data_IF_855192254078
#
_entry.id   IF_855192254078
#
_cell.length_a   1.000
_cell.length_b   1.000
_cell.length_c   1.000
_cell.angle_alpha   90.00
_cell.angle_beta   90.00
_cell.angle_gamma   90.00
#
_symmetry.space_group_name_H-M   'P 1'
#
loop_
_entity.id
_entity.type
_entity.pdbx_description
1 polymer ?
#
# COMPACT_ATOMS: atom_id res chain seq x y z
N UNK A 1 1.50 40.99 24.73
CA UNK A 1 3.25 40.82 23.83
C UNK A 1 2.80 39.48 23.14
N UNK A 2 2.47 39.94 21.91
CA UNK A 2 2.43 38.58 20.90
C UNK A 2 3.28 38.17 20.69
N UNK A 3 4.55 37.32 20.91
CA UNK A 3 5.74 36.50 20.10
C UNK A 3 5.56 35.67 18.74
N UNK A 4 5.20 36.58 17.17
CA UNK A 4 5.11 35.90 16.34
C UNK A 4 6.37 35.32 16.15
N UNK A 5 5.85 33.74 15.61
CA UNK A 5 7.29 33.02 15.12
C UNK A 5 6.73 33.21 13.49
N UNK A 6 8.32 33.23 13.56
CA UNK A 6 8.87 33.85 11.54
C UNK A 6 9.27 32.35 11.27
N UNK A 7 8.61 32.04 10.01
CA UNK A 7 8.87 30.63 9.67
C UNK A 7 10.36 31.13 8.98
N UNK A 8 11.08 30.43 8.47
CA UNK A 8 12.80 30.50 7.74
C UNK A 8 12.20 29.77 6.36
N UNK A 9 12.37 30.52 5.36
CA UNK A 9 13.07 30.35 3.86
C UNK A 9 12.58 29.39 3.11
N UNK A 10 12.34 29.78 2.01
CA UNK A 10 11.89 29.03 1.02
C UNK A 10 11.67 27.58 0.79
N UNK A 11 11.03 27.05 0.84
CA UNK A 11 10.75 25.60 0.56
C UNK A 11 11.12 24.95 -0.79
N UNK A 12 11.99 24.23 -1.08
CA UNK A 12 12.03 23.26 -2.64
C UNK A 12 10.68 23.15 -3.21
N UNK A 13 11.15 23.48 -4.71
CA UNK A 13 10.01 23.32 -5.50
C UNK A 13 9.08 22.27 -5.37
N UNK A 14 9.43 21.13 -5.27
CA UNK A 14 9.11 19.75 -4.96
C UNK A 14 8.33 19.58 -3.39
N UNK A 15 8.05 20.84 -3.08
CA UNK A 15 6.80 20.69 -1.45
C UNK A 15 5.33 21.52 -1.99
N UNK A 16 5.73 21.93 -3.19
CA UNK A 16 4.48 22.42 -3.92
C UNK A 16 3.59 21.12 -4.32
N UNK A 17 4.01 20.25 -4.66
CA UNK A 17 3.08 18.75 -5.18
C UNK A 17 2.23 18.61 -4.22
N UNK A 18 0.67 18.68 -4.79
CA UNK A 18 -0.59 17.88 -4.11
C UNK A 18 0.02 16.68 -2.79
N UNK A 19 -0.38 16.37 -1.53
CA UNK A 19 0.03 15.32 -1.07
C UNK A 19 -0.41 14.09 -1.91
N UNK A 20 0.54 12.92 -2.00
CA UNK A 20 0.23 12.16 -3.17
C UNK A 20 -0.60 11.16 -2.27
N UNK A 21 -1.78 11.35 -2.23
CA UNK A 21 -2.89 10.18 -2.00
C UNK A 21 -3.43 9.51 -3.54
N UNK A 22 -2.75 8.79 -3.98
CA UNK A 22 -2.83 8.04 -5.29
C UNK A 22 -1.72 7.06 -4.92
N UNK A 23 -3.54 6.21 -4.79
CA UNK A 23 -3.06 4.38 -4.17
C UNK A 23 -2.74 3.97 -5.21
N UNK A 24 -2.07 2.56 -5.19
CA UNK A 24 -1.92 2.12 -6.61
C UNK A 24 -3.04 1.07 -7.20
N UNK A 25 -3.65 1.36 -8.24
CA UNK A 25 -4.68 -0.04 -8.76
C UNK A 25 -3.53 -1.10 -9.52
N UNK A 26 -3.86 -2.53 -8.93
CA UNK A 26 -2.70 -3.52 -9.73
C UNK A 26 -3.56 -4.27 -10.22
N UNK A 27 -2.69 -4.64 -11.79
CA UNK A 27 -3.11 -5.28 -12.51
C UNK A 27 -2.65 -6.18 -12.92
N UNK A 28 -3.26 -7.35 -12.53
CA UNK A 28 -2.44 -8.95 -12.79
C UNK A 28 -3.02 -10.01 -13.78
N UNK A 29 -1.71 -9.75 -14.63
CA UNK A 29 -2.07 -10.16 -16.57
C UNK A 29 -3.18 -11.40 -16.08
N UNK A 30 -3.35 -12.05 -17.33
CA UNK A 30 -3.68 -13.36 -17.17
C UNK A 30 -3.15 -14.75 -17.65
N UNK A 31 -3.05 -14.79 -16.13
CA UNK A 31 -2.15 -16.56 -16.76
C UNK A 31 -2.33 -17.30 -17.26
N UNK A 32 -2.29 -18.70 -17.16
CA UNK A 32 -2.63 -19.78 -18.36
C UNK A 32 -4.11 -20.25 -17.78
N UNK A 33 -4.96 -19.51 -18.48
CA UNK A 33 -6.73 -20.31 -17.56
C UNK A 33 -7.13 -19.02 -16.70
N UNK A 34 -6.42 -18.05 -16.37
CA UNK A 34 -7.53 -16.97 -15.37
C UNK A 34 -7.43 -15.53 -15.76
N UNK A 35 -8.47 -15.01 -14.92
CA UNK A 35 -9.42 -13.99 -15.52
C UNK A 35 -8.54 -13.07 -14.80
N UNK A 36 -7.76 -12.00 -15.80
CA UNK A 36 -7.42 -10.73 -15.62
C UNK A 36 -8.05 -10.06 -14.21
N UNK A 37 -7.59 -9.53 -13.35
CA UNK A 37 -8.05 -8.67 -11.98
C UNK A 37 -7.46 -7.50 -11.41
N UNK A 38 -8.14 -6.60 -11.25
CA UNK A 38 -7.72 -5.12 -11.31
C UNK A 38 -7.98 -5.25 -9.85
N UNK A 39 -7.25 -5.11 -9.12
CA UNK A 39 -7.24 -4.85 -7.41
C UNK A 39 -6.70 -3.35 -7.06
N UNK A 40 -7.49 -2.68 -6.39
CA UNK A 40 -7.75 -1.09 -5.79
C UNK A 40 -6.76 -1.52 -4.66
N UNK A 41 -6.08 -1.20 -3.97
CA UNK A 41 -5.41 -1.26 -2.66
C UNK A 41 -5.40 0.25 -2.48
N UNK A 42 -6.07 0.48 -0.74
CA UNK A 42 -6.82 1.47 -0.31
C UNK A 42 -7.28 2.81 -1.42
N UNK A 43 -7.81 3.48 -0.59
CA UNK A 43 -8.43 4.28 -1.45
C UNK A 43 -8.43 5.88 -0.88
N UNK A 44 -6.82 6.10 -0.25
CA UNK A 44 -6.84 7.80 -0.08
C UNK A 44 -7.68 7.98 0.58
N UNK A 45 -7.43 9.65 0.87
CA UNK A 45 -7.93 10.72 1.61
C UNK A 45 -9.41 11.39 1.39
N UNK A 46 -9.63 11.14 -0.06
CA UNK A 46 -10.27 11.71 -0.79
C UNK A 46 -10.67 11.17 -2.21
N UNK A 47 -11.78 10.94 -2.03
CA UNK A 47 -12.66 10.30 -3.60
C UNK A 47 -12.61 10.49 -4.70
N UNK A 48 -12.97 12.06 -4.59
CA UNK A 48 -12.43 13.46 -5.98
C UNK A 48 -11.59 13.09 -6.39
N UNK A 49 -10.01 13.03 -5.59
CA UNK A 49 -8.70 13.15 -5.39
C UNK A 49 -8.49 11.46 -6.93
N UNK A 50 -8.99 10.36 -5.46
CA UNK A 50 -8.74 9.14 -6.29
C UNK A 50 -9.31 8.93 -7.47
N UNK A 51 -10.48 8.98 -7.82
CA UNK A 51 -11.23 9.04 -9.21
C UNK A 51 -10.58 9.73 -10.11
N UNK A 52 -10.01 11.40 -10.14
CA UNK A 52 -9.03 11.86 -10.72
C UNK A 52 -7.83 11.12 -11.14
N UNK A 53 -7.41 10.56 -9.99
CA UNK A 53 -5.74 10.32 -10.04
C UNK A 53 -6.06 8.67 -11.04
N UNK A 54 -6.84 8.06 -10.60
CA UNK A 54 -7.44 6.41 -11.80
C UNK A 54 -7.73 7.05 -12.63
N UNK A 55 -9.00 7.86 -13.14
CA UNK A 55 -8.80 8.02 -14.35
C UNK A 55 -7.99 8.77 -15.45
N UNK A 56 -7.05 9.19 -14.28
CA UNK A 56 -5.72 10.06 -15.45
C UNK A 56 -4.85 9.08 -15.85
N UNK A 57 -4.76 7.90 -14.79
CA UNK A 57 -3.74 6.83 -14.99
C UNK A 57 -4.37 5.88 -15.87
N UNK A 58 -5.84 6.21 -17.16
CA UNK A 58 -6.03 5.33 -17.65
C UNK A 58 -6.90 3.77 -17.10
N UNK A 59 -7.56 4.37 -15.93
CA UNK A 59 -8.29 3.52 -15.59
C UNK A 59 -9.76 3.48 -15.49
N UNK A 60 -10.66 2.53 -15.91
CA UNK A 60 -11.46 3.15 -15.55
C UNK A 60 -12.41 2.65 -14.16
N UNK A 61 -12.87 3.15 -13.13
CA UNK A 61 -13.12 2.44 -11.98
C UNK A 61 -13.75 1.78 -12.09
N UNK A 62 -14.97 1.24 -13.14
CA UNK A 62 -15.82 0.24 -13.42
C UNK A 62 -15.03 -1.12 -13.29
N UNK A 63 -13.63 -0.93 -13.94
CA UNK A 63 -12.89 -2.29 -14.67
C UNK A 63 -12.34 -3.04 -12.96
N UNK A 64 -12.15 -2.08 -12.05
CA UNK A 64 -11.61 -2.88 -10.51
C UNK A 64 -12.75 -3.68 -10.42
N UNK A 65 -12.63 -5.05 -9.94
CA UNK A 65 -12.57 -5.96 -9.67
C UNK A 65 -13.07 -6.41 -7.93
N UNK A 66 -11.49 -5.91 -6.94
CA UNK A 66 -11.37 -5.85 -6.20
C UNK A 66 -10.86 -4.55 -5.35
N UNK A 67 -11.38 -4.19 -4.07
CA UNK A 67 -10.75 -3.06 -3.48
C UNK A 67 -10.06 -3.90 -1.95
N UNK A 68 -9.08 -3.63 -1.73
CA UNK A 68 -8.53 -3.97 -0.47
C UNK A 68 -8.42 -2.88 0.52
N UNK A 69 -8.27 -2.34 1.75
CA UNK A 69 -8.49 -1.93 2.38
C UNK A 69 -6.68 -2.09 3.41
N UNK A 70 -5.77 -1.38 3.70
CA UNK A 70 -5.08 -1.55 4.20
C UNK A 70 -4.89 -1.74 5.85
N UNK A 71 -5.64 -0.34 6.41
CA UNK A 71 -5.70 -0.38 7.70
C UNK A 71 -6.82 1.17 7.87
N UNK A 72 -7.62 1.12 9.37
CA UNK A 72 -8.22 2.29 9.30
C UNK A 72 -8.01 3.93 9.13
N UNK A 73 -6.89 4.26 8.82
CA UNK A 73 -7.18 5.92 9.14
C UNK A 73 -7.20 6.17 8.01
N UNK A 74 -7.56 7.56 7.88
CA UNK A 74 -8.57 8.39 7.19
C UNK A 74 -8.04 8.43 5.83
N UNK A 75 -6.76 8.39 5.38
CA UNK A 75 -5.81 8.76 4.19
C UNK A 75 -5.35 7.42 3.40
N UNK A 76 -5.67 6.48 3.89
CA UNK A 76 -6.05 5.63 2.98
C UNK A 76 -7.91 4.56 2.99
N UNK A 77 -8.46 4.74 4.08
CA UNK A 77 -10.13 4.48 3.65
C UNK A 77 -10.96 5.85 3.21
N UNK A 78 -10.66 6.90 3.52
CA UNK A 78 -11.43 8.43 3.03
C UNK A 78 -12.28 8.30 2.40
N UNK A 79 -11.42 7.71 0.97
CA UNK A 79 -11.90 7.94 -0.83
C UNK A 79 -12.92 6.06 -1.13
N UNK A 80 -12.87 5.29 0.21
CA UNK A 80 -13.59 4.32 -0.06
C UNK A 80 -15.41 4.83 -0.71
N UNK A 81 -15.96 4.99 0.38
CA UNK A 81 -17.66 5.05 -0.06
C UNK A 81 -17.82 6.15 -1.48
N UNK A 82 -16.76 7.14 -1.87
CA UNK A 82 -17.38 8.06 -2.98
C UNK A 82 -16.65 6.89 -4.21
N UNK A 83 -15.63 5.78 -3.90
CA UNK A 83 -15.61 4.71 -4.99
C UNK A 83 -16.84 4.02 -5.60
N UNK A 84 -17.08 3.73 -4.39
CA UNK A 84 -18.07 2.60 -4.21
C UNK A 84 -19.77 3.48 -4.96
N UNK A 85 -19.85 5.19 -5.17
CA UNK A 85 -20.75 5.62 -5.37
C UNK A 85 -20.59 5.32 -6.91
N UNK A 86 -19.39 5.17 -7.55
CA UNK A 86 -19.29 5.23 -9.07
C UNK A 86 -18.89 3.32 -9.48
N UNK A 87 -18.55 2.49 -8.46
CA UNK A 87 -18.62 1.17 -8.68
C UNK A 87 -18.71 0.51 -7.30
N UNK A 88 -19.73 -0.36 -7.04
CA UNK A 88 -20.50 -0.94 -5.89
C UNK A 88 -20.18 -2.61 -6.57
N UNK A 89 -19.85 -3.20 -7.71
CA UNK A 89 -20.17 -4.20 -8.09
C UNK A 89 -18.77 -4.96 -8.11
N UNK A 90 -18.08 -4.62 -6.12
CA UNK A 90 -16.65 -5.00 -5.98
C UNK A 90 -16.81 -5.94 -4.68
N UNK A 91 -15.99 -6.61 -4.41
CA UNK A 91 -15.89 -7.27 -3.18
C UNK A 91 -14.93 -6.31 -2.22
N UNK A 92 -15.27 -5.70 -0.94
CA UNK A 92 -14.19 -4.52 -0.18
C UNK A 92 -13.50 -5.73 0.56
N UNK A 93 -12.48 -5.74 0.94
CA UNK A 93 -11.06 -6.58 1.83
C UNK A 93 -10.96 -5.57 3.25
N UNK A 94 -11.82 -5.49 4.13
CA UNK A 94 -11.30 -5.15 5.32
C UNK A 94 -11.00 -5.78 6.35
N UNK A 95 -9.76 -4.76 7.24
CA UNK A 95 -9.56 -5.73 8.24
C UNK A 95 -10.73 -5.89 9.39
N UNK A 96 -10.89 -7.19 10.01
CA UNK A 96 -11.65 -7.49 10.95
C UNK A 96 -11.89 -6.72 12.23
N UNK A 97 -10.46 -5.77 12.26
CA UNK A 97 -10.94 -4.99 13.45
C UNK A 97 -11.66 -3.23 13.38
N UNK A 98 -11.94 -3.48 11.96
CA UNK A 98 -12.67 -1.89 11.28
C UNK A 98 -13.58 -1.88 12.24
N UNK A 99 -14.10 -0.11 12.05
CA UNK A 99 -15.69 0.42 12.62
C UNK A 99 -16.51 -0.58 12.32
N UNK A 100 -17.54 -0.83 12.92
CA UNK A 100 -18.72 -1.65 12.23
C UNK A 100 -19.22 -0.21 11.27
N UNK A 101 -19.59 0.92 11.49
CA UNK A 101 -19.77 1.45 10.67
C UNK A 101 -19.12 2.24 9.14
N UNK A 102 -18.63 1.38 9.32
CA UNK A 102 -17.55 1.29 7.90
C UNK A 102 -18.12 0.73 6.89
N UNK A 103 -17.78 -1.21 7.77
CA UNK A 103 -18.74 -2.41 7.28
C UNK A 103 -20.12 -1.96 7.00
N UNK A 104 -21.06 -1.03 7.58
CA UNK A 104 -22.13 -0.78 7.59
C UNK A 104 -22.39 0.00 6.22
N UNK A 105 -21.99 1.08 6.32
CA UNK A 105 -21.72 2.12 4.69
C UNK A 105 -21.22 1.30 3.93
N UNK A 106 -20.42 0.23 3.83
CA UNK A 106 -20.08 -0.47 2.33
C UNK A 106 -21.20 -1.08 2.10
N UNK A 107 -21.59 -2.05 2.94
CA UNK A 107 -23.19 -2.86 2.46
C UNK A 107 -24.30 -1.55 2.27
N UNK A 108 -24.52 -0.88 2.66
CA UNK A 108 -25.56 0.32 2.33
C UNK A 108 -24.72 0.88 0.69
N UNK A 109 -24.06 0.79 0.66
CA UNK A 109 -23.30 1.11 -0.77
C UNK A 109 -23.87 -0.13 -1.75
N UNK A 110 -23.85 -0.73 -1.41
CA UNK A 110 -24.64 -1.81 -2.09
C UNK A 110 -23.17 -2.74 -2.52
N UNK A 111 -21.97 -3.09 -1.85
CA UNK A 111 -20.47 -3.68 -1.95
C UNK A 111 -20.67 -4.97 -1.21
N UNK A 112 -20.24 -6.14 -1.88
CA UNK A 112 -20.26 -7.08 -0.44
C UNK A 112 -18.79 -7.04 0.00
N UNK A 113 -18.69 -7.20 1.27
CA UNK A 113 -17.30 -7.18 1.91
C UNK A 113 -16.98 -8.60 2.50
N UNK A 114 -15.28 -8.59 2.90
CA UNK A 114 -15.11 -9.86 3.41
C UNK A 114 -13.79 -8.77 4.49
N UNK A 115 -14.68 -9.55 6.31
CA UNK A 115 -13.53 -9.01 7.30
C UNK A 115 -12.87 -9.93 7.10
N UNK A 116 -11.20 -9.56 7.30
CA UNK A 116 -9.98 -10.28 6.99
C UNK A 116 -9.66 -10.23 8.75
N UNK A 117 -9.35 -11.37 9.22
CA UNK A 117 -8.75 -11.87 10.41
C UNK A 117 -7.15 -11.99 10.00
N UNK A 118 -7.26 -13.58 9.83
CA UNK A 118 -6.04 -14.71 9.22
C UNK A 118 -6.10 -14.30 7.69
N UNK A 119 -4.88 -14.45 7.68
CA UNK A 119 -4.44 -14.46 5.80
C UNK A 119 -5.46 -15.22 5.13
N UNK A 120 -5.66 -14.91 4.05
CA UNK A 120 -6.77 -15.15 2.89
C UNK A 120 -5.92 -14.92 1.39
N UNK A 121 -5.96 -15.94 0.90
CA UNK A 121 -6.18 -15.98 -0.39
C UNK A 121 -7.11 -15.12 -0.98
N UNK A 122 -6.91 -13.86 -1.48
CA UNK A 122 -8.15 -13.23 -2.40
C UNK A 122 -8.33 -13.20 -3.90
N UNK A 123 -7.86 -13.78 -4.26
CA UNK A 123 -7.78 -14.15 -5.68
C UNK A 123 -6.44 -14.68 -5.88
N UNK A 124 -6.46 -15.77 -7.21
CA UNK A 124 -5.19 -16.85 -7.39
C UNK A 124 -3.94 -16.01 -6.97
N UNK A 125 -3.08 -16.55 -6.59
CA UNK A 125 -1.77 -16.24 -6.07
C UNK A 125 -1.38 -14.69 -5.43
N UNK A 126 -2.76 -14.07 -5.23
CA UNK A 126 -2.85 -13.13 -4.13
C UNK A 126 -3.22 -13.25 -2.84
N UNK A 127 -2.76 -12.49 -2.00
CA UNK A 127 -2.75 -12.99 -0.57
C UNK A 127 -3.03 -11.90 0.01
N UNK A 128 -4.03 -11.67 1.49
CA UNK A 128 -3.86 -10.79 2.37
C UNK A 128 -3.01 -11.54 3.34
N UNK A 129 -1.96 -10.62 3.91
CA UNK A 129 -1.14 -11.26 5.37
C UNK A 129 -2.21 -11.62 6.15
N UNK A 130 -3.38 -11.15 6.53
CA UNK A 130 -4.16 -11.23 8.16
C UNK A 130 -3.78 -10.14 8.20
N UNK A 131 -4.20 -9.38 10.17
CA UNK A 131 -4.32 -8.48 10.72
C UNK A 131 -3.00 -8.52 11.09
N UNK A 132 -1.98 -7.69 11.05
CA UNK A 132 -0.80 -7.85 12.41
C UNK A 132 -0.68 -6.43 12.35
N UNK A 133 -0.15 -6.36 13.51
CA UNK A 133 0.22 -5.12 14.54
C UNK A 133 -0.63 -5.39 15.81
N UNK A 134 -0.41 -4.22 16.76
CA UNK A 134 -1.53 -4.74 18.21
C UNK A 134 -2.08 -2.93 18.12
N UNK A 135 -1.60 -1.93 17.81
CA UNK A 135 -2.62 -0.50 17.73
C UNK A 135 -3.25 -0.61 17.13
N UNK A 136 -2.53 -0.32 15.95
CA UNK A 136 -3.23 -0.15 14.32
C UNK A 136 -3.12 -1.49 13.51
N UNK A 137 -4.28 -2.05 13.60
CA UNK A 137 -4.23 -3.40 12.69
C UNK A 137 -4.41 -3.35 11.31
N UNK A 138 -3.47 -4.35 10.55
CA UNK A 138 -2.80 -3.48 9.32
C UNK A 138 -2.50 -4.85 8.62
N UNK A 139 -3.19 -4.83 7.15
CA UNK A 139 -2.99 -6.00 6.13
C UNK A 139 -2.15 -5.52 5.27
N UNK A 140 -1.68 -6.10 4.52
CA UNK A 140 -0.82 -5.95 2.94
C UNK A 140 -1.11 -6.86 2.17
N UNK A 141 -1.20 -6.68 0.88
CA UNK A 141 -0.86 -7.52 -0.18
C UNK A 141 0.51 -8.26 -0.30
N UNK A 142 0.36 -9.39 -0.73
CA UNK A 142 1.53 -10.55 -1.11
C UNK A 142 0.92 -11.27 -2.48
N UNK A 143 1.86 -10.91 -3.56
CA UNK A 143 1.25 -11.64 -4.71
C UNK A 143 2.69 -12.46 -5.31
N UNK A 144 2.29 -13.70 -5.38
CA UNK A 144 3.25 -14.67 -6.19
C UNK A 144 3.48 -14.61 -7.49
N UNK A 145 4.94 -13.72 -7.76
CA UNK A 145 4.86 -14.10 -9.57
C UNK A 145 6.52 -14.94 -9.66
N UNK A 146 6.65 -15.08 -10.87
CA UNK A 146 7.63 -16.55 -11.32
C UNK A 146 8.81 -16.00 -11.05
N UNK A 147 8.77 -14.11 -10.73
CA UNK A 147 10.23 -13.79 -9.83
C UNK A 147 10.25 -13.83 -8.39
N UNK A 148 9.63 -14.19 -7.54
CA UNK A 148 9.03 -13.94 -6.04
C UNK A 148 7.76 -13.36 -5.42
N UNK A 149 8.48 -12.73 -4.40
CA UNK A 149 6.96 -11.95 -4.01
C UNK A 149 7.13 -10.88 -4.00
N UNK A 150 5.90 -10.30 -4.65
CA UNK A 150 6.14 -9.08 -4.40
C UNK A 150 4.85 -8.47 -3.23
N UNK A 151 5.40 -7.82 -1.91
CA UNK A 151 4.72 -7.19 -1.03
C UNK A 151 4.33 -6.08 -1.25
N UNK A 152 3.33 -5.43 -0.77
CA UNK A 152 2.44 -4.09 -0.95
C UNK A 152 2.14 -3.87 0.01
N UNK A 153 2.73 -2.77 1.07
CA UNK A 153 1.77 -2.36 2.32
C UNK A 153 1.22 -1.02 1.99
N UNK A 154 0.10 -0.56 2.85
CA UNK A 154 0.02 0.56 3.66
C UNK A 154 0.97 1.71 3.77
N UNK A 155 0.83 1.97 5.53
CA UNK A 155 1.71 2.46 6.11
C UNK A 155 2.76 1.61 6.68
N UNK A 156 2.06 0.13 7.07
CA UNK A 156 3.58 -0.92 8.13
C UNK A 156 3.04 -0.55 9.42
N UNK A 157 2.19 -0.08 9.90
CA UNK A 157 2.81 0.05 11.51
C UNK A 157 2.60 -1.38 12.25
N UNK A 158 2.60 -2.67 11.65
CA UNK A 158 3.29 -3.37 12.43
C UNK A 158 4.67 -3.82 12.64
N UNK A 159 5.64 -2.81 11.38
CA UNK A 159 6.94 -2.97 11.45
C UNK A 159 6.84 -3.26 9.80
N UNK A 160 7.84 -2.89 8.94
CA UNK A 160 7.65 -3.25 7.13
C UNK A 160 8.14 -4.53 7.66
N UNK A 161 9.44 -5.23 8.57
CA UNK A 161 9.71 -6.15 8.73
C UNK A 161 9.59 -6.91 9.41
N UNK A 162 8.24 -7.23 9.94
CA UNK A 162 7.53 -8.03 10.28
C UNK A 162 6.38 -8.50 9.32
N UNK A 163 5.93 -7.62 8.30
CA UNK A 163 5.24 -7.65 7.64
C UNK A 163 6.23 -8.87 6.18
N UNK A 164 7.18 -8.30 6.02
CA UNK A 164 7.96 -9.02 5.09
C UNK A 164 8.36 -10.75 5.53
N UNK A 165 8.32 -10.79 7.13
CA UNK A 165 8.75 -12.07 7.64
C UNK A 165 7.32 -12.66 7.40
N UNK A 166 6.27 -12.13 7.40
CA UNK A 166 4.87 -12.72 7.55
C UNK A 166 4.65 -13.25 6.17
N UNK A 167 5.24 -12.83 5.04
CA UNK A 167 4.68 -12.98 3.32
C UNK A 167 5.24 -13.97 3.40
N UNK A 168 6.89 -14.17 3.91
CA UNK A 168 7.39 -15.40 3.75
C UNK A 168 7.23 -16.82 4.61
N UNK A 169 6.35 -16.26 5.44
CA UNK A 169 5.91 -17.71 6.11
C UNK A 169 4.75 -17.90 5.15
N UNK A 170 4.09 -16.92 4.95
CA UNK A 170 2.70 -17.45 4.31
C UNK A 170 2.61 -18.46 3.50
N UNK A 171 3.82 -18.00 2.34
CA UNK A 171 4.13 -18.65 0.76
C UNK A 171 5.17 -19.31 0.56
N UNK A 172 6.61 -19.36 1.55
CA UNK A 172 7.47 -19.94 1.57
C UNK A 172 8.47 -19.13 0.25
N UNK A 173 8.49 -18.19 -0.52
CA UNK A 173 8.71 -17.77 -1.19
C UNK A 173 9.82 -16.72 -0.48
N UNK A 174 11.12 -16.51 -2.09
CA UNK A 174 11.86 -15.49 -1.73
C UNK A 174 11.15 -14.10 -2.36
N UNK A 175 11.61 -13.32 -1.21
CA UNK A 175 11.17 -11.88 -1.64
C UNK A 175 11.79 -10.99 -2.97
N UNK A 176 10.88 -10.75 -3.73
CA UNK A 176 11.68 -9.86 -5.46
C UNK A 176 11.16 -8.41 -4.85
N UNK A 177 10.01 -7.75 -4.22
CA UNK A 177 9.92 -6.35 -4.05
C UNK A 177 8.89 -6.06 -2.90
N UNK A 178 9.44 -5.20 -2.24
CA UNK A 178 9.14 -4.10 -1.15
C UNK A 178 8.55 -3.14 -1.61
N UNK A 179 7.12 -2.52 -1.95
CA UNK A 179 6.65 -1.49 -1.89
C UNK A 179 5.43 -0.66 -1.08
N UNK A 180 5.67 0.45 -1.04
CA UNK A 180 4.66 0.75 0.21
C UNK A 180 5.29 2.10 0.97
N UNK A 181 3.80 2.20 1.67
CA UNK A 181 4.50 3.27 3.28
C UNK A 181 5.32 2.06 4.42
N UNK A 182 6.50 2.90 4.99
CA UNK A 182 7.37 1.79 5.64
C UNK A 182 7.12 2.54 7.15
N UNK A 183 6.32 3.40 7.05
CA UNK A 183 6.22 4.02 8.80
C UNK A 183 7.43 4.45 9.18
N UNK A 184 8.33 5.01 8.19
CA UNK A 184 9.74 5.26 9.32
C UNK A 184 10.09 7.07 9.02
N UNK A 185 8.84 7.68 8.95
CA UNK A 185 8.82 9.06 9.21
C UNK A 185 9.64 9.35 10.67
N UNK A 186 10.63 10.10 10.59
CA UNK A 186 10.85 10.83 12.20
C UNK A 186 11.46 9.32 12.64
N UNK A 187 12.28 8.04 12.33
CA UNK A 187 12.81 7.33 12.96
C UNK A 187 14.36 7.66 12.83
N UNK A 188 15.27 7.05 13.55
CA UNK A 188 16.60 7.41 13.64
C UNK A 188 17.42 7.19 12.62
N UNK A 189 18.56 7.63 11.77
CA UNK A 189 19.01 6.94 10.81
C UNK A 189 19.56 5.53 11.47
N UNK A 190 20.59 5.39 12.61
CA UNK A 190 20.55 4.25 13.09
C UNK A 190 19.50 3.12 13.09
N UNK A 191 18.46 3.19 13.60
CA UNK A 191 17.35 2.47 13.34
C UNK A 191 16.80 1.90 11.85
N UNK A 192 16.71 3.08 10.74
CA UNK A 192 16.54 2.66 9.47
C UNK A 192 17.83 1.79 8.70
N UNK A 193 18.94 1.91 9.15
CA UNK A 193 20.19 0.87 9.18
C UNK A 193 20.09 -0.14 9.55
N UNK A 194 19.00 -0.52 10.72
CA UNK A 194 19.12 -1.94 11.37
C UNK A 194 17.97 -2.48 9.97
N UNK A 195 17.27 -2.03 9.88
CA UNK A 195 15.68 -2.11 9.13
C UNK A 195 16.45 -2.71 7.78
N UNK A 196 16.92 -1.81 7.36
CA UNK A 196 17.97 -2.45 5.82
C UNK A 196 18.47 -3.35 6.15
N UNK A 197 19.19 -3.57 6.94
CA UNK A 197 20.08 -4.87 7.39
C UNK A 197 19.17 -5.96 7.17
N UNK A 198 17.92 -6.09 8.32
CA UNK A 198 17.12 -7.00 8.43
C UNK A 198 16.46 -7.36 7.03
N UNK A 199 16.07 -6.41 5.96
CA UNK A 199 15.91 -6.42 4.53
C UNK A 199 16.73 -7.43 3.69
N UNK A 200 17.66 -7.02 3.78
CA UNK A 200 19.26 -7.73 3.45
C UNK A 200 19.01 -9.06 4.02
N UNK A 201 18.92 -9.22 5.12
CA UNK A 201 19.28 -10.25 5.60
C UNK A 201 18.04 -11.90 5.06
N UNK A 202 16.56 -11.16 5.00
CA UNK A 202 16.01 -11.71 4.70
C UNK A 202 15.58 -11.92 3.04
N UNK A 203 16.43 -11.64 2.56
CA UNK A 203 16.77 -11.87 0.85
C UNK A 203 15.43 -10.76 0.12
N UNK A 204 15.25 -9.93 0.85
CA UNK A 204 15.08 -8.48 0.17
C UNK A 204 15.27 -8.03 -1.04
N UNK A 205 15.51 -8.32 -2.47
CA UNK A 205 15.79 -7.73 -3.68
C UNK A 205 16.04 -6.58 -4.11
N UNK A 206 14.41 -6.16 -4.07
CA UNK A 206 14.38 -4.51 -4.52
C UNK A 206 13.67 -3.55 -3.85
N UNK A 207 13.17 -2.74 -3.48
CA UNK A 207 12.46 -1.72 -2.55
C UNK A 207 11.87 -0.50 -2.95
N UNK A 208 10.89 0.01 -3.00
CA UNK A 208 10.24 0.85 -3.42
C UNK A 208 9.49 1.48 -1.97
N UNK A 209 10.47 1.90 -1.45
CA UNK A 209 9.33 2.76 -0.23
C UNK A 209 8.61 4.52 -0.37
N UNK A 210 7.71 4.22 -0.56
CA UNK A 210 6.71 5.58 -0.81
C UNK A 210 5.94 6.17 0.29
N UNK A 211 5.26 6.63 0.27
CA UNK A 211 4.02 7.58 1.39
C UNK A 211 4.39 7.83 2.41
N UNK A 212 4.57 7.51 3.46
CA UNK A 212 4.68 7.90 5.08
C UNK A 212 6.18 7.34 5.40
N UNK A 213 6.75 6.81 4.31
CA UNK A 213 8.80 6.11 4.68
C UNK A 213 9.79 7.30 5.20
N UNK A 214 9.20 9.01 4.59
CA UNK A 214 10.17 9.87 4.93
C UNK A 214 11.48 9.96 3.73
N UNK A 215 11.83 11.00 4.18
CA UNK A 215 13.06 11.26 3.05
C UNK A 215 15.01 10.81 3.45
N UNK A 216 14.48 10.42 4.78
CA UNK A 216 15.96 10.06 6.03
C UNK A 216 15.88 7.98 5.19
N UNK A 217 14.64 7.48 5.65
CA UNK A 217 14.85 6.12 4.98
C UNK A 217 14.89 6.20 3.40
N UNK A 218 14.03 6.58 2.89
CA UNK A 218 14.06 6.55 0.96
C UNK A 218 15.88 6.64 0.72
N UNK A 219 16.20 7.55 1.60
CA UNK A 219 17.91 7.90 0.79
C UNK A 219 18.51 6.57 1.27
N UNK A 220 18.90 6.01 2.54
CA UNK A 220 19.35 4.84 2.86
C UNK A 220 18.92 4.00 2.21
N UNK A 221 17.63 3.52 2.05
CA UNK A 221 17.41 2.36 1.43
C UNK A 221 17.96 2.87 0.25
N UNK A 222 17.70 3.92 -0.61
CA UNK A 222 18.60 3.99 -1.91
C UNK A 222 20.18 3.63 -1.96
N UNK A 223 20.55 4.46 -0.85
CA UNK A 223 22.11 3.94 -0.57
C UNK A 223 22.31 2.59 -0.59
N UNK A 224 21.86 1.87 0.27
CA UNK A 224 21.81 0.32 0.14
C UNK A 224 21.77 -0.21 -0.59
N UNK A 225 20.41 -0.21 -1.48
CA UNK A 225 20.07 -1.00 -2.98
C UNK A 225 20.13 -0.60 -4.26
N UNK A 226 21.12 0.72 -4.33
CA UNK A 226 21.71 1.02 -5.77
C UNK A 226 20.69 1.27 -6.69
N UNK A 227 20.55 0.32 -7.39
CA UNK A 227 20.45 0.30 -8.63
C UNK A 227 18.50 -0.88 -8.37
N UNK A 228 18.64 -1.43 -7.29
CA UNK A 228 17.32 -2.50 -7.14
C UNK A 228 16.63 -1.16 -5.90
N UNK A 229 16.74 0.00 -5.90
CA UNK A 229 15.89 0.77 -5.84
C UNK A 229 15.15 1.78 -6.48
N UNK A 230 13.47 1.43 -6.28
CA UNK A 230 12.67 2.07 -6.95
C UNK A 230 12.52 3.55 -6.60
N UNK A 231 12.27 3.94 -7.34
CA UNK A 231 11.48 5.49 -7.00
C UNK A 231 9.97 5.50 -7.40
N UNK A 232 8.96 5.54 -6.22
CA UNK A 232 7.82 5.21 -6.35
C UNK A 232 7.18 6.45 -5.74
N UNK A 233 6.26 7.24 -6.13
CA UNK A 233 5.42 8.02 -5.91
C UNK A 233 3.97 8.01 -6.86
N UNK A 234 3.23 9.14 -6.86
CA UNK A 234 1.47 9.14 -7.43
C UNK A 234 2.22 9.32 -9.07
N UNK A 235 1.07 8.11 -9.82
CA UNK A 235 1.49 8.04 -11.19
C UNK A 235 3.17 7.14 -11.39
N UNK A 236 3.39 6.46 -10.52
CA UNK A 236 4.59 5.46 -10.83
C UNK A 236 3.77 4.23 -11.43
N UNK A 237 4.37 3.40 -12.51
CA UNK A 237 4.09 2.45 -13.25
C UNK A 237 5.29 1.44 -12.68
N UNK A 238 4.62 0.15 -12.26
CA UNK A 238 5.82 -0.77 -11.76
C UNK A 238 4.96 -2.00 -12.80
N UNK A 239 5.92 -2.91 -13.48
CA UNK A 239 5.57 -3.78 -14.65
C UNK A 239 6.68 -5.16 -13.87
N UNK A 240 5.70 -5.96 -13.30
CA UNK A 240 6.52 -7.54 -13.22
C UNK A 240 6.56 -8.23 -14.25
N UNK A 241 7.70 -8.32 -15.21
CA UNK A 241 7.59 -9.33 -16.14
C UNK A 241 8.13 -11.16 -15.97
N UNK A 242 7.04 -11.52 -16.60
CA UNK A 242 7.42 -12.93 -16.00
C UNK A 242 8.67 -13.58 -17.61
#
# INVERSE_FOLDING_TARGET
MTSGWRQPGASPAWWNSPPASGEPALRLPKGPGGVEKTILFDTGGDSAMLLRNVRTLGIVPQDVDLVVISHVHGDHVGGLLGFLEENHDVTVYLPQSFPESIEDATRKAGAEFVAVHEPVEICKHVYSTGELGDWIKEQSLVIETSRGLVVITGCAHPGVVNIVRRAKELTGGEVHLVLGGFHLGGVSAAEIGRIVEDFQQLGVQRVAPCHCSGDVARRLFREAYGEDFIPAGVGSRLEIRE
#
